data_IF_285151021208
#
_entry.id   IF_285151021208
#
_cell.length_a   1.000
_cell.length_b   1.000
_cell.length_c   1.000
_cell.angle_alpha   90.00
_cell.angle_beta   90.00
_cell.angle_gamma   90.00
#
_symmetry.space_group_name_H-M   'P 1'
#
loop_
_entity.id
_entity.type
_entity.pdbx_description
1 polymer ?
#
# COMPACT_ATOMS: atom_id res chain seq x y z
N UNK A 1 -19.52 20.10 -12.36
CA UNK A 1 -19.17 19.29 -11.43
C UNK A 1 -18.01 18.70 -11.98
N UNK A 2 -16.90 18.80 -10.99
CA UNK A 2 -15.58 18.47 -11.21
C UNK A 2 -15.43 17.09 -11.26
N UNK A 3 -14.95 16.47 -12.34
CA UNK A 3 -14.75 14.73 -12.77
C UNK A 3 -13.60 14.93 -11.51
N UNK A 4 -13.69 13.85 -10.65
CA UNK A 4 -12.47 13.85 -9.69
C UNK A 4 -11.26 12.82 -10.31
N UNK A 5 -10.30 13.55 -10.65
CA UNK A 5 -8.97 12.94 -11.51
C UNK A 5 -8.70 10.70 -11.08
N UNK A 6 -8.30 10.29 -11.91
CA UNK A 6 -8.36 8.75 -11.67
C UNK A 6 -7.59 8.42 -10.25
N UNK A 7 -6.47 9.37 -10.26
CA UNK A 7 -5.58 9.43 -8.76
C UNK A 7 -6.49 9.51 -7.24
N UNK A 8 -7.55 11.06 -7.51
CA UNK A 8 -7.85 11.33 -6.59
C UNK A 8 -9.47 9.99 -6.27
N UNK A 9 -9.80 9.14 -6.83
CA UNK A 9 -10.81 8.92 -6.80
C UNK A 9 -9.59 6.98 -6.31
N UNK A 10 -8.69 7.17 -6.17
CA UNK A 10 -8.06 5.52 -6.12
C UNK A 10 -7.37 6.08 -4.61
N UNK A 11 -6.85 7.66 -4.33
CA UNK A 11 -6.39 7.63 -2.61
C UNK A 11 -7.53 7.88 -2.07
N UNK A 12 -8.90 8.63 -2.56
CA UNK A 12 -9.39 8.55 -1.81
C UNK A 12 -10.58 7.44 -1.33
N UNK A 13 -10.09 6.20 -2.15
CA UNK A 13 -10.59 4.94 -1.31
C UNK A 13 -9.82 4.28 -0.30
N UNK A 14 -10.21 4.32 0.40
CA UNK A 14 -9.77 4.12 1.75
C UNK A 14 -8.90 2.83 2.37
N UNK A 15 -7.29 2.99 2.28
CA UNK A 15 -6.57 2.17 2.48
C UNK A 15 -5.99 1.40 0.85
N UNK A 16 -6.56 2.13 0.18
CA UNK A 16 -6.06 1.68 -1.20
C UNK A 16 -4.73 1.50 -1.70
N UNK A 17 -4.00 3.00 -1.22
CA UNK A 17 -2.19 3.33 -1.10
C UNK A 17 -1.96 2.37 -0.13
N UNK A 18 -2.23 1.67 1.41
CA UNK A 18 -1.67 0.94 2.13
C UNK A 18 -1.41 -0.38 1.47
N UNK A 19 -2.35 -1.06 0.60
CA UNK A 19 -2.56 -1.69 0.32
C UNK A 19 -1.24 -2.59 -0.63
N UNK A 20 -1.13 -1.29 -1.43
CA UNK A 20 0.04 -1.28 -2.37
C UNK A 20 1.31 -1.01 -1.98
N UNK A 21 1.12 -0.25 -1.27
CA UNK A 21 2.71 0.01 -0.45
C UNK A 21 3.03 -1.75 0.75
N UNK A 22 2.00 -1.68 1.11
CA UNK A 22 2.01 -3.43 1.82
C UNK A 22 2.64 -4.58 1.36
N UNK A 23 2.20 -4.49 -0.01
CA UNK A 23 2.46 -5.75 -1.29
C UNK A 23 3.97 -5.29 -1.79
N UNK A 24 3.72 -4.37 -2.19
CA UNK A 24 5.59 -3.33 -2.25
C UNK A 24 6.47 -3.95 -1.47
N UNK A 25 6.18 -3.62 -0.14
CA UNK A 25 6.80 -4.22 1.24
C UNK A 25 7.39 -5.69 1.25
N UNK A 26 5.81 -6.63 1.16
CA UNK A 26 6.07 -7.82 1.20
C UNK A 26 6.06 -8.47 -0.02
N UNK A 27 6.48 -8.86 -1.08
CA UNK A 27 5.97 -9.13 -2.67
C UNK A 27 6.05 -10.81 -2.01
N UNK A 28 4.69 -11.59 -2.82
CA UNK A 28 3.80 -12.55 -2.73
C UNK A 28 3.53 -12.74 -1.55
N UNK A 29 2.68 -11.97 -0.83
CA UNK A 29 2.51 -11.84 0.76
C UNK A 29 0.79 -12.68 0.54
N UNK A 30 0.38 -13.41 1.12
CA UNK A 30 -1.03 -13.92 1.28
C UNK A 30 -2.08 -12.85 1.29
N UNK A 31 -3.17 -13.48 0.80
CA UNK A 31 -4.01 -12.42 0.90
C UNK A 31 -4.83 -12.43 1.92
N UNK A 32 -4.60 -12.86 2.82
CA UNK A 32 -4.44 -13.25 4.64
C UNK A 32 -4.03 -12.43 5.31
N UNK A 33 -2.97 -12.18 4.63
CA UNK A 33 -2.01 -11.07 5.27
C UNK A 33 -2.21 -9.36 5.18
N UNK A 34 -2.86 -9.40 3.94
CA UNK A 34 -3.53 -7.99 3.69
C UNK A 34 -4.38 -7.86 4.80
N UNK A 35 -5.62 -8.82 5.11
CA UNK A 35 -6.72 -8.61 5.88
C UNK A 35 -5.84 -8.46 7.23
N UNK A 36 -4.92 -9.04 7.64
CA UNK A 36 -4.42 -9.18 9.52
C UNK A 36 -4.00 -7.60 9.16
N UNK A 37 -2.93 -7.33 8.54
CA UNK A 37 -2.07 -6.29 8.61
C UNK A 37 -2.52 -4.85 7.76
N UNK A 38 -3.36 -4.96 7.24
CA UNK A 38 -3.61 -3.54 6.22
C UNK A 38 -5.00 -2.90 6.84
N UNK A 39 -6.09 -4.17 6.67
CA UNK A 39 -7.61 -3.63 7.40
C UNK A 39 -8.58 -5.18 7.33
N UNK A 40 -8.73 -5.11 8.44
CA UNK A 40 -10.58 -6.27 8.97
C UNK A 40 -11.26 -5.72 8.13
N UNK A 41 -11.71 -5.22 7.30
CA UNK A 41 -12.59 -4.60 6.48
C UNK A 41 -13.11 -5.65 5.48
N UNK A 42 -14.66 -5.75 4.83
CA UNK A 42 -15.05 -6.68 4.34
C UNK A 42 -14.62 -6.50 2.97
N UNK A 43 -14.80 -4.88 2.79
CA UNK A 43 -14.47 -4.14 1.52
C UNK A 43 -12.57 -4.52 1.20
N UNK A 44 -12.29 -4.74 2.12
CA UNK A 44 -10.38 -5.06 1.54
C UNK A 44 -10.53 -6.02 0.50
N UNK A 45 -11.49 -7.38 0.86
CA UNK A 45 -11.69 -8.23 -0.61
C UNK A 45 -12.03 -7.27 -2.13
N UNK A 46 -13.27 -6.56 -1.68
CA UNK A 46 -13.85 -6.32 -3.42
C UNK A 46 -12.29 -5.34 -3.76
N UNK A 47 -11.53 -4.34 -2.87
CA UNK A 47 -10.70 -3.39 -3.09
C UNK A 47 -9.62 -4.34 -4.36
N UNK A 48 -9.08 -5.25 -3.63
CA UNK A 48 -8.41 -6.25 -4.68
C UNK A 48 -7.95 -7.21 -5.35
N UNK A 49 -9.70 -7.14 -5.21
CA UNK A 49 -10.36 -7.41 -6.37
C UNK A 49 -10.27 -7.14 -7.47
N UNK A 50 -10.42 -5.59 -7.54
CA UNK A 50 -10.85 -4.32 -8.17
C UNK A 50 -9.39 -4.13 -8.73
N UNK A 51 -8.22 -4.13 -7.45
CA UNK A 51 -6.93 -3.77 -8.35
C UNK A 51 -6.80 -5.02 -9.38
N UNK A 52 -6.85 -6.13 -9.44
CA UNK A 52 -6.30 -7.59 -9.88
C UNK A 52 -7.17 -6.96 -11.16
N UNK A 53 -8.36 -7.07 -11.28
CA UNK A 53 -9.34 -6.24 -12.57
C UNK A 53 -8.38 -4.78 -13.64
N UNK A 54 -7.74 -3.95 -12.67
CA UNK A 54 -7.36 -3.17 -13.27
C UNK A 54 -5.58 -3.41 -13.49
N UNK A 55 -5.39 -4.44 -13.59
CA UNK A 55 -4.00 -5.08 -13.80
C UNK A 55 -3.21 -4.15 -13.03
N UNK A 56 -3.50 -3.91 -11.77
CA UNK A 56 -2.47 -3.17 -10.56
C UNK A 56 -2.01 -4.56 -9.88
N UNK A 57 -2.67 -5.59 -9.54
CA UNK A 57 -1.87 -6.84 -8.95
C UNK A 57 -2.34 -8.46 -9.74
N UNK A 58 -1.43 -9.25 -9.46
CA UNK A 58 -1.38 -10.41 -10.03
C UNK A 58 -2.11 -11.12 -8.73
N UNK A 59 -2.83 -12.33 -8.96
CA UNK A 59 -3.36 -13.36 -8.21
C UNK A 59 -3.19 -14.63 -8.69
N UNK A 60 -2.49 -15.57 -7.69
CA UNK A 60 -1.73 -16.43 -7.84
C UNK A 60 -2.15 -17.33 -6.92
N UNK A 61 -2.86 -18.64 -7.71
CA UNK A 61 -3.40 -19.39 -6.70
C UNK A 61 -2.65 -20.71 -6.27
N UNK A 62 -1.99 -21.36 -5.17
CA UNK A 62 -1.29 -22.41 -4.88
C UNK A 62 -1.54 -23.00 -3.65
N UNK A 63 -1.67 -24.62 -3.61
CA UNK A 63 -2.23 -25.34 -2.22
C UNK A 63 -3.13 -24.51 -1.63
N UNK A 64 -4.43 -24.25 -2.23
CA UNK A 64 -5.42 -24.14 -1.64
C UNK A 64 -5.01 -22.38 -1.17
N UNK A 65 -3.82 -21.55 -1.16
CA UNK A 65 -3.43 -20.25 -0.68
C UNK A 65 -3.79 -19.23 -1.67
N UNK A 66 -3.95 -18.32 -1.82
CA UNK A 66 -3.98 -16.85 -2.71
C UNK A 66 -2.83 -15.68 -2.35
N UNK A 67 -1.95 -15.95 -3.40
CA UNK A 67 -1.14 -14.94 -3.16
C UNK A 67 -1.25 -13.76 -4.01
N UNK A 68 -0.45 -12.58 -3.33
CA UNK A 68 -0.33 -11.20 -4.46
C UNK A 68 0.91 -10.97 -4.78
N UNK A 69 0.70 -10.62 -5.96
CA UNK A 69 2.16 -9.68 -5.97
C UNK A 69 1.74 -8.64 -7.03
N UNK A 70 2.62 -6.88 -7.33
CA UNK A 70 2.19 -6.40 -8.22
C UNK A 70 2.53 -6.52 -9.73
N UNK A 71 2.03 -6.26 -10.92
CA UNK A 71 2.17 -6.13 -11.98
C UNK A 71 3.36 -4.93 -12.08
N UNK A 72 3.97 -5.02 -13.35
CA UNK A 72 4.57 -3.64 -14.04
C UNK A 72 3.83 -2.28 -13.72
N UNK A 73 2.76 -2.38 -14.65
CA UNK A 73 2.15 -1.43 -13.95
C UNK A 73 1.29 -0.85 -12.03
N UNK A 74 1.31 -1.95 -11.29
CA UNK A 74 1.56 -1.90 -10.00
C UNK A 74 2.58 -1.16 -9.43
N UNK A 75 3.47 -1.97 -9.99
CA UNK A 75 4.96 -1.48 -9.39
C UNK A 75 5.47 -0.25 -9.65
N UNK A 76 5.04 0.64 -10.46
CA UNK A 76 5.44 1.77 -11.15
C UNK A 76 4.49 2.44 -10.12
N UNK A 77 2.95 2.17 -9.84
CA UNK A 77 2.45 2.80 -9.21
C UNK A 77 2.70 2.83 -7.76
N UNK A 78 3.05 1.90 -7.28
CA UNK A 78 3.62 1.85 -6.03
C UNK A 78 4.61 2.69 -5.62
N UNK A 79 5.73 2.53 -6.33
CA UNK A 79 6.99 3.50 -6.50
C UNK A 79 6.72 5.12 -6.49
N UNK A 80 5.61 5.55 -7.42
CA UNK A 80 5.47 6.80 -7.39
C UNK A 80 4.53 7.41 -5.81
N UNK A 81 3.72 6.12 -5.23
CA UNK A 81 2.40 6.26 -4.00
C UNK A 81 4.02 6.52 -2.91
N UNK A 82 5.50 5.67 -2.74
CA UNK A 82 6.32 5.54 -1.97
C UNK A 82 6.88 6.93 -2.12
N UNK A 83 7.34 7.24 -3.01
CA UNK A 83 7.96 8.92 -3.66
C UNK A 83 7.24 9.72 -2.65
N UNK A 84 5.75 9.46 -2.99
CA UNK A 84 4.91 10.87 -2.56
C UNK A 84 4.98 10.46 -0.79
N UNK A 85 4.57 9.51 -0.52
CA UNK A 85 5.07 9.07 1.26
C UNK A 85 6.40 9.45 1.50
N UNK A 86 7.29 9.91 0.71
CA UNK A 86 8.77 10.06 1.67
C UNK A 86 8.39 11.91 1.17
N UNK A 87 7.78 12.18 0.47
CA UNK A 87 7.75 13.76 0.83
C UNK A 87 6.60 14.50 1.52
N UNK A 88 5.55 13.04 1.99
CA UNK A 88 4.81 14.06 2.98
C UNK A 88 5.26 13.49 4.32
N UNK A 89 5.58 12.19 4.59
CA UNK A 89 6.65 12.18 5.52
C UNK A 89 7.15 13.54 6.20
N UNK A 90 6.82 13.59 7.45
CA UNK A 90 7.80 14.79 8.21
C UNK A 90 9.33 14.25 8.01
N UNK A 91 10.51 14.43 8.38
CA UNK A 91 11.20 13.94 8.68
C UNK A 91 11.73 14.14 10.23
N UNK A 92 11.64 12.70 10.43
CA UNK A 92 11.37 12.55 11.77
C UNK A 92 12.74 12.67 12.48
N UNK A 93 12.76 13.86 13.49
CA UNK A 93 14.05 14.74 13.94
C UNK A 93 14.64 13.43 14.48
N UNK A 94 16.30 13.62 13.59
CA UNK A 94 17.60 12.95 14.23
C UNK A 94 18.14 13.40 15.22
N UNK A 95 17.90 12.99 16.64
CA UNK A 95 18.70 12.81 17.02
C UNK A 95 18.29 14.50 18.29
N UNK A 96 17.20 14.44 19.16
CA UNK A 96 18.21 15.76 20.22
C UNK A 96 19.46 15.63 20.28
N UNK A 97 20.30 15.77 20.65
CA UNK A 97 21.38 15.31 21.50
C UNK A 97 21.23 15.20 22.75
N UNK A 98 21.53 14.13 23.84
CA UNK A 98 21.16 13.83 24.94
C UNK A 98 21.99 14.89 25.60
N UNK A 99 21.65 15.75 26.40
CA UNK A 99 22.35 16.81 27.02
C UNK A 99 23.08 16.04 27.99
N UNK A 100 24.10 16.11 27.53
CA UNK A 100 25.44 15.67 28.66
C UNK A 100 25.14 16.39 29.95
N UNK A 101 25.21 15.58 30.91
CA UNK A 101 24.96 15.72 32.67
C UNK A 101 26.16 16.37 32.91
N UNK A 102 25.61 17.85 33.20
CA UNK A 102 26.45 18.52 34.35
C UNK A 102 25.71 19.44 35.08
N UNK A 103 25.66 19.51 36.67
CA UNK A 103 25.60 20.04 37.44
C UNK A 103 25.58 19.34 38.83
#
# INVERSE_FOLDING_TARGET
>A
MGERSCIGRFLGAANSADILLFIRANPGCMRSDIYRMVSRNAHTSEKISRMVEQGLLESTSADGRTFLSLTCKGSELAELLHRADMILGEPEDADAPDGDGSS
#
